data_IF_654217569033
#
_entry.id   IF_654217569033
#
_cell.length_a   1.000
_cell.length_b   1.000
_cell.length_c   1.000
_cell.angle_alpha   90.00
_cell.angle_beta   90.00
_cell.angle_gamma   90.00
#
_symmetry.space_group_name_H-M   'P 1'
#
loop_
_entity.id
_entity.type
_entity.pdbx_description
1 polymer ?
#
# COMPACT_ATOMS: atom_id res chain seq x y z
N UNK A 1 21.47 12.24 -14.56
CA UNK A 1 20.73 11.70 -14.84
C UNK A 1 21.78 9.88 -15.22
N UNK A 2 21.53 9.12 -14.00
CA UNK A 2 22.42 7.97 -13.70
C UNK A 2 22.37 6.83 -15.34
N UNK A 3 23.37 6.11 -15.89
CA UNK A 3 23.88 5.37 -16.69
C UNK A 3 22.60 4.43 -17.03
N UNK A 4 22.07 3.54 -15.74
CA UNK A 4 21.71 2.60 -15.27
C UNK A 4 20.20 2.63 -16.10
N UNK A 5 19.82 4.09 -15.51
CA UNK A 5 18.06 4.51 -15.30
C UNK A 5 18.24 4.53 -16.90
N UNK A 6 18.95 5.51 -17.42
CA UNK A 6 18.53 5.63 -18.84
C UNK A 6 18.42 4.39 -19.93
N UNK A 7 19.68 3.49 -19.21
CA UNK A 7 19.27 2.25 -19.97
C UNK A 7 18.26 0.93 -19.90
N UNK A 8 17.52 1.30 -18.68
CA UNK A 8 15.92 1.14 -18.08
C UNK A 8 15.37 1.95 -19.39
N UNK A 9 15.24 2.48 -19.52
CA UNK A 9 14.57 3.91 -20.57
C UNK A 9 13.62 4.57 -19.26
N UNK A 10 14.16 5.22 -18.26
CA UNK A 10 14.24 6.56 -17.66
C UNK A 10 14.33 7.41 -18.08
N UNK A 11 13.42 8.59 -18.14
CA UNK A 11 12.28 8.73 -17.43
C UNK A 11 10.79 8.14 -17.73
N UNK A 12 10.63 7.97 -19.27
CA UNK A 12 10.16 7.71 -20.21
C UNK A 12 8.81 5.96 -19.59
N UNK A 13 9.96 5.57 -19.02
CA UNK A 13 9.31 3.97 -18.81
C UNK A 13 8.00 4.36 -17.66
N UNK A 14 7.89 5.26 -16.48
CA UNK A 14 7.67 5.91 -15.54
C UNK A 14 5.73 6.28 -16.30
N UNK A 15 5.84 6.48 -17.39
CA UNK A 15 4.20 6.62 -18.26
C UNK A 15 3.59 5.26 -18.96
N UNK A 16 4.56 4.16 -19.15
CA UNK A 16 4.18 2.67 -19.46
C UNK A 16 3.99 1.91 -18.51
N UNK A 17 2.64 2.10 -17.91
CA UNK A 17 2.46 0.99 -16.78
C UNK A 17 2.41 -0.71 -17.17
N UNK A 18 2.26 -0.74 -18.41
CA UNK A 18 2.27 -2.52 -19.44
C UNK A 18 3.66 -2.54 -18.97
N UNK A 19 4.70 -1.98 -19.52
CA UNK A 19 6.17 -1.80 -18.84
C UNK A 19 6.40 -2.12 -17.51
N UNK A 20 6.33 -1.38 -16.64
CA UNK A 20 6.36 -1.38 -15.70
C UNK A 20 6.43 -2.22 -14.73
N UNK A 21 4.90 -3.48 -15.17
CA UNK A 21 4.29 -4.43 -14.40
C UNK A 21 5.60 -5.31 -15.12
N UNK A 22 6.11 -5.26 -16.18
CA UNK A 22 6.86 -6.77 -16.87
C UNK A 22 8.36 -6.57 -16.49
N UNK A 23 8.77 -5.30 -15.51
CA UNK A 23 10.23 -5.50 -15.10
C UNK A 23 10.72 -6.62 -14.93
N UNK A 24 11.93 -7.48 -15.22
CA UNK A 24 12.32 -8.40 -14.57
C UNK A 24 13.04 -8.78 -13.16
N UNK A 25 12.66 -9.66 -12.29
CA UNK A 25 13.68 -9.38 -10.91
C UNK A 25 14.85 -8.86 -10.90
N UNK A 26 15.91 -9.17 -11.91
CA UNK A 26 17.07 -8.55 -12.48
C UNK A 26 16.97 -7.14 -12.37
N UNK A 27 15.74 -6.28 -12.98
CA UNK A 27 15.96 -4.99 -13.00
C UNK A 27 15.08 -4.45 -12.20
N UNK A 28 14.72 -4.89 -11.34
CA UNK A 28 13.54 -4.45 -10.09
C UNK A 28 15.40 -4.10 -9.07
N UNK A 29 15.88 -5.69 -8.81
CA UNK A 29 17.56 -5.60 -8.05
C UNK A 29 18.33 -4.20 -8.38
N UNK A 30 18.54 -4.39 -9.91
CA UNK A 30 19.22 -3.30 -10.42
C UNK A 30 18.46 -1.96 -10.20
N UNK A 31 17.25 -1.42 -10.02
CA UNK A 31 16.78 -0.03 -9.37
C UNK A 31 16.92 0.40 -8.25
N UNK A 32 16.83 -1.28 -7.36
CA UNK A 32 17.09 -1.51 -5.93
C UNK A 32 18.59 -1.04 -5.47
N UNK A 33 19.28 -1.51 -6.41
CA UNK A 33 20.82 -1.15 -5.72
C UNK A 33 21.14 0.18 -6.25
N UNK A 34 20.89 0.69 -7.64
CA UNK A 34 21.26 2.17 -8.03
C UNK A 34 20.20 3.33 -7.07
N UNK A 35 19.21 2.77 -6.71
CA UNK A 35 18.69 4.04 -5.38
C UNK A 35 20.00 4.06 -4.12
N UNK A 36 19.73 2.70 -3.57
CA UNK A 36 20.97 2.69 -2.83
C UNK A 36 22.08 2.91 -2.59
N UNK A 37 23.08 2.33 -3.43
CA UNK A 37 24.02 3.21 -4.19
C UNK A 37 23.82 4.67 -4.14
N UNK A 38 23.34 5.36 -4.84
CA UNK A 38 23.00 7.22 -5.09
C UNK A 38 22.35 7.43 -3.08
N UNK A 39 21.43 6.95 -2.62
CA UNK A 39 21.21 7.40 -1.06
C UNK A 39 22.43 7.34 -0.27
N UNK A 40 23.44 6.40 -0.06
CA UNK A 40 24.79 6.21 0.53
C UNK A 40 25.32 7.12 -0.23
N UNK A 41 25.67 7.86 -1.12
CA UNK A 41 26.19 8.87 -1.80
C UNK A 41 25.97 10.52 -0.98
N UNK A 42 24.59 10.16 -0.69
CA UNK A 42 24.02 11.59 -0.43
C UNK A 42 24.12 11.77 0.74
N UNK A 43 24.64 10.47 2.00
CA UNK A 43 25.13 10.99 3.13
C UNK A 43 26.18 11.59 3.31
N UNK A 44 26.95 11.69 2.10
CA UNK A 44 28.32 12.33 2.03
C UNK A 44 27.94 13.89 1.53
N UNK A 45 27.34 13.99 0.45
CA UNK A 45 26.87 15.16 -0.62
C UNK A 45 25.05 14.99 0.22
N UNK A 46 24.96 16.19 1.09
CA UNK A 46 22.68 15.54 0.62
C UNK A 46 22.69 16.51 -0.26
N UNK A 47 23.36 17.55 -0.77
CA UNK A 47 22.86 18.67 -1.71
C UNK A 47 22.64 18.60 -3.44
N UNK A 48 23.81 17.16 -3.62
CA UNK A 48 23.49 16.57 -4.64
C UNK A 48 22.48 16.43 -5.46
N UNK A 49 22.04 17.28 -6.10
CA UNK A 49 20.95 17.28 -7.43
C UNK A 49 20.92 15.88 -8.27
N UNK A 50 21.94 15.39 -8.86
CA UNK A 50 22.27 14.37 -9.66
C UNK A 50 22.24 13.00 -9.01
N UNK A 51 22.12 12.90 -7.30
CA UNK A 51 22.23 11.84 -6.44
C UNK A 51 20.56 12.06 -6.16
N UNK A 52 20.41 12.76 -5.60
CA UNK A 52 18.86 13.18 -5.55
C UNK A 52 17.09 12.74 -6.59
N UNK A 53 18.02 13.12 -7.77
CA UNK A 53 17.60 12.94 -9.16
C UNK A 53 17.18 11.28 -9.20
N UNK A 54 18.14 10.54 -8.95
CA UNK A 54 18.68 9.09 -9.08
C UNK A 54 17.74 8.59 -7.84
N UNK A 55 17.90 8.96 -6.65
CA UNK A 55 17.19 8.19 -5.62
C UNK A 55 15.60 8.10 -5.74
N UNK A 56 14.86 9.52 -6.44
CA UNK A 56 13.46 9.60 -6.73
C UNK A 56 13.20 8.61 -7.71
N UNK A 57 14.23 9.16 -9.15
CA UNK A 57 13.50 7.94 -10.46
C UNK A 57 13.82 6.73 -10.08
N UNK A 58 15.04 6.16 -8.82
CA UNK A 58 15.16 4.58 -9.13
C UNK A 58 14.03 4.31 -7.97
N UNK A 59 13.60 4.71 -6.97
CA UNK A 59 12.50 5.05 -5.82
C UNK A 59 11.05 4.54 -6.33
N UNK A 60 10.80 5.86 -7.29
CA UNK A 60 9.64 5.82 -8.14
C UNK A 60 9.08 4.59 -9.02
N UNK A 61 10.16 4.14 -9.81
CA UNK A 61 9.86 3.43 -10.96
C UNK A 61 10.02 1.62 -9.99
N UNK A 62 10.56 1.58 -8.97
CA UNK A 62 10.69 -0.03 -8.36
C UNK A 62 9.01 0.26 -7.54
N UNK A 63 8.77 1.41 -6.81
CA UNK A 63 7.55 1.05 -6.00
C UNK A 63 6.42 0.90 -7.10
N UNK A 64 6.57 1.97 -8.34
CA UNK A 64 5.03 1.49 -9.07
C UNK A 64 4.84 0.43 -9.86
N UNK A 65 6.18 -0.54 -10.49
CA UNK A 65 6.25 -1.26 -10.52
C UNK A 65 5.64 -2.93 -9.69
N UNK A 66 6.65 -2.79 -8.46
CA UNK A 66 6.59 -3.65 -7.60
C UNK A 66 4.19 -3.95 -7.00
N UNK A 67 3.96 -2.82 -7.45
CA UNK A 67 2.93 -2.37 -6.93
C UNK A 67 1.95 -2.80 -8.28
N UNK A 68 2.33 -2.62 -9.46
CA UNK A 68 1.64 -3.19 -10.62
C UNK A 68 2.09 -4.87 -10.46
N UNK A 69 3.00 -5.19 -10.65
CA UNK A 69 3.12 -6.83 -10.00
C UNK A 69 2.12 -7.55 -9.17
N UNK A 70 2.00 -6.61 -8.21
CA UNK A 70 0.89 -7.46 -7.32
C UNK A 70 -0.47 -7.04 -7.39
N UNK A 71 -0.96 -6.08 -8.57
CA UNK A 71 -2.10 -6.34 -9.49
C UNK A 71 -2.42 -6.96 -10.33
N UNK A 72 -0.89 -7.29 -11.18
CA UNK A 72 -0.79 -8.53 -11.97
C UNK A 72 -0.95 -10.16 -11.54
N UNK A 73 -1.19 -10.12 -10.44
CA UNK A 73 -1.30 -11.68 -9.96
C UNK A 73 -2.28 -12.67 -10.31
N UNK A 74 -2.19 -13.44 -10.77
CA UNK A 74 -3.39 -14.47 -11.27
C UNK A 74 -3.89 -15.09 -11.08
N UNK A 75 -3.74 -15.14 -8.99
CA UNK A 75 -5.01 -15.73 -8.35
C UNK A 75 -6.07 -14.76 -7.52
N UNK A 76 -7.13 -15.31 -7.86
CA UNK A 76 -8.34 -14.66 -6.96
C UNK A 76 -7.86 -14.55 -5.17
N UNK A 77 -8.06 -13.49 -4.91
CA UNK A 77 -8.66 -13.68 -3.53
C UNK A 77 -9.74 -14.32 -2.98
N UNK A 78 -9.66 -14.52 -2.11
CA UNK A 78 -10.96 -15.13 -1.28
C UNK A 78 -12.31 -14.69 -1.35
N UNK A 79 -13.59 -15.14 -1.63
CA UNK A 79 -14.42 -14.11 -1.74
C UNK A 79 -14.92 -13.72 -0.12
N UNK A 80 -15.55 -12.41 -0.49
CA UNK A 80 -15.55 -11.94 1.09
C UNK A 80 -16.83 -12.54 1.46
N UNK A 81 -16.86 -12.80 3.16
CA UNK A 81 -18.14 -12.86 3.31
C UNK A 81 -19.03 -11.77 3.75
N UNK A 82 -20.53 -11.75 3.71
CA UNK A 82 -21.40 -10.75 3.99
C UNK A 82 -20.88 -9.79 4.91
N UNK A 83 -21.18 -8.82 5.10
CA UNK A 83 -20.10 -7.09 5.83
C UNK A 83 -20.64 -7.58 7.01
N UNK A 84 -21.97 -8.45 8.01
CA UNK A 84 -22.65 -8.37 9.01
C UNK A 84 -21.86 -9.84 10.03
N UNK A 85 -20.77 -10.83 8.50
CA UNK A 85 -20.09 -11.57 9.17
C UNK A 85 -19.04 -11.00 9.61
N UNK A 86 -18.44 -10.10 8.68
CA UNK A 86 -16.94 -9.63 8.29
C UNK A 86 -17.00 -8.50 10.13
N UNK A 87 -18.13 -8.01 10.36
CA UNK A 87 -18.17 -7.23 11.73
C UNK A 87 -18.73 -7.75 13.24
N UNK A 88 -18.74 -9.05 12.63
CA UNK A 88 -18.73 -9.97 14.16
C UNK A 88 -17.41 -10.88 13.91
N UNK A 89 -16.63 -10.95 12.96
CA UNK A 89 -15.21 -11.70 13.22
C UNK A 89 -14.29 -10.21 13.85
N UNK A 90 -15.26 -9.89 13.89
CA UNK A 90 -13.56 -8.54 14.17
C UNK A 90 -13.83 -8.43 15.97
N UNK A 91 -12.70 -9.48 16.54
CA UNK A 91 -13.08 -10.58 17.96
C UNK A 91 -12.45 -9.47 18.89
N UNK A 92 -12.71 -7.64 19.17
CA UNK A 92 -12.49 -7.24 19.94
C UNK A 92 -12.62 -5.64 20.32
N UNK A 93 -13.27 -5.43 19.12
CA UNK A 93 -13.69 -3.65 18.50
C UNK A 93 -14.78 -3.06 18.52
N UNK A 94 -14.92 -2.28 18.17
CA UNK A 94 -16.45 -1.43 18.10
C UNK A 94 -15.96 -0.58 16.43
N UNK A 95 -16.70 -1.60 15.55
CA UNK A 95 -16.57 -1.09 14.00
C UNK A 95 -17.03 -0.17 13.85
N UNK A 96 -16.49 1.26 13.15
CA UNK A 96 -17.27 2.55 12.83
C UNK A 96 -17.87 2.35 11.56
N UNK A 97 -19.38 2.19 11.13
CA UNK A 97 -19.74 2.73 9.94
C UNK A 97 -19.49 3.96 9.45
N UNK A 98 -18.97 4.06 8.00
CA UNK A 98 -19.21 5.08 7.19
C UNK A 98 -20.52 5.26 6.58
N UNK A 99 -21.24 6.42 6.62
CA UNK A 99 -21.84 7.07 5.86
C UNK A 99 -22.35 6.63 4.72
N UNK A 100 -23.44 6.55 4.28
CA UNK A 100 -23.79 6.22 3.09
C UNK A 100 -23.50 7.74 2.08
N UNK A 101 -24.06 8.76 2.62
CA UNK A 101 -23.35 10.08 2.35
C UNK A 101 -22.05 10.49 1.83
N UNK A 102 -20.89 9.82 2.61
CA UNK A 102 -19.98 10.07 2.80
C UNK A 102 -19.27 9.22 1.83
N UNK A 103 -19.51 8.21 1.54
CA UNK A 103 -19.50 7.34 0.39
C UNK A 103 -20.34 6.94 -0.86
N UNK A 104 -20.91 8.07 -1.34
CA UNK A 104 -22.07 8.46 -2.41
C UNK A 104 -21.19 8.62 -3.52
N UNK A 105 -19.85 8.94 -3.77
CA UNK A 105 -19.34 9.46 -4.85
C UNK A 105 -17.96 8.94 -5.15
N UNK A 106 -17.94 7.46 -4.24
CA UNK A 106 -16.77 6.42 -4.51
C UNK A 106 -17.29 5.78 -5.66
N UNK A 107 -16.40 5.71 -6.81
CA UNK A 107 -15.93 4.61 -7.71
C UNK A 107 -15.95 3.70 -7.79
N UNK A 108 -16.27 2.43 -6.46
CA UNK A 108 -15.14 1.26 -6.21
C UNK A 108 -16.79 0.11 -6.01
N UNK A 109 -16.39 -0.98 -6.06
CA UNK A 109 -17.11 -1.96 -5.88
C UNK A 109 -18.38 -2.20 -4.80
N UNK A 110 -19.49 -2.29 -5.29
CA UNK A 110 -20.55 -2.14 -4.46
C UNK A 110 -20.14 -3.54 -3.20
N UNK A 111 -19.29 -4.12 -2.95
CA UNK A 111 -18.49 -5.25 -1.75
C UNK A 111 -17.94 -4.20 -0.87
N UNK A 112 -16.99 -3.22 -1.91
CA UNK A 112 -16.15 -2.07 -0.98
C UNK A 112 -17.00 -1.36 -0.24
N UNK A 113 -18.15 -0.95 -0.67
CA UNK A 113 -19.18 0.06 -0.36
C UNK A 113 -19.91 -1.04 0.56
N UNK A 114 -20.43 -2.00 0.80
CA UNK A 114 -20.66 -2.72 1.87
C UNK A 114 -20.25 -2.90 2.53
N UNK A 115 -18.78 -3.08 2.99
CA UNK A 115 -17.83 -3.07 4.09
C UNK A 115 -18.19 -1.59 4.70
N UNK A 116 -18.12 -0.75 4.23
CA UNK A 116 -17.76 0.41 4.82
C UNK A 116 -19.38 1.25 5.45
N UNK A 117 -19.93 0.46 4.73
CA UNK A 117 -21.52 0.78 5.03
C UNK A 117 -21.96 -0.08 6.15
N UNK A 118 -21.71 -1.18 5.73
CA UNK A 118 -22.35 -2.44 6.58
C UNK A 118 -21.51 -3.34 8.12
N UNK A 119 -20.67 -3.67 7.61
CA UNK A 119 -19.30 -3.77 8.64
C UNK A 119 -18.97 -2.49 9.43
N UNK A 120 -17.93 -1.26 8.68
CA UNK A 120 -17.55 -0.75 9.06
C UNK A 120 -16.16 -0.95 9.17
N UNK A 121 -15.03 0.44 9.84
CA UNK A 121 -13.37 -0.09 10.23
C UNK A 121 -13.00 0.66 11.61
N UNK A 122 -12.24 -0.47 11.94
CA UNK A 122 -11.72 -0.25 13.68
C UNK A 122 -11.48 1.03 13.48
N UNK A 123 -11.40 1.84 14.76
CA UNK A 123 -10.57 2.93 15.33
C UNK A 123 -9.07 3.31 15.01
N UNK A 124 -8.28 2.06 15.62
CA UNK A 124 -6.89 1.96 15.27
C UNK A 124 -7.01 0.82 15.06
N UNK A 125 -5.62 -0.21 14.64
CA UNK A 125 -5.32 -1.55 14.21
C UNK A 125 -3.68 -1.50 13.96
N UNK A 126 -3.18 -2.80 14.62
CA UNK A 126 -1.79 -3.04 14.01
C UNK A 126 -1.71 -3.18 12.52
N UNK A 127 -0.41 -3.01 12.31
CA UNK A 127 0.51 -2.24 12.86
C UNK A 127 0.39 -0.63 12.71
N UNK A 128 0.15 -0.07 13.92
CA UNK A 128 0.01 1.22 14.21
C UNK A 128 -1.11 1.98 13.11
N UNK A 129 -1.92 1.57 12.88
CA UNK A 129 -2.63 2.40 11.55
C UNK A 129 -4.07 3.08 12.39
N UNK A 130 -4.11 4.00 12.39
CA UNK A 130 -5.34 5.12 12.68
C UNK A 130 -5.91 5.47 11.74
N UNK A 131 -7.64 5.04 11.96
CA UNK A 131 -8.43 5.10 10.82
C UNK A 131 -8.98 6.06 10.25
N UNK A 132 -9.66 6.93 10.01
CA UNK A 132 -10.31 7.92 9.77
C UNK A 132 -11.83 7.66 10.19
N UNK A 133 -12.55 8.62 10.27
CA UNK A 133 -13.89 8.93 10.89
C UNK A 133 -14.57 8.41 9.70
N UNK A 134 -14.12 9.07 8.76
CA UNK A 134 -14.59 9.12 6.58
C UNK A 134 -13.83 9.65 6.39
N UNK A 135 -14.02 8.70 5.54
CA UNK A 135 -13.03 8.67 3.98
C UNK A 135 -12.98 10.14 3.68
N UNK A 136 -11.50 10.30 2.63
CA UNK A 136 -11.74 11.69 2.52
C UNK A 136 -10.76 11.57 1.16
N UNK A 137 -10.85 12.61 0.50
CA UNK A 137 -10.44 12.30 -1.35
C UNK A 137 -8.77 13.09 -0.70
N UNK A 138 -7.85 11.99 -1.10
CA UNK A 138 -6.07 12.50 -0.85
C UNK A 138 -6.22 14.17 -1.06
N UNK A 139 -6.43 14.34 -1.95
CA UNK A 139 -6.38 15.83 -2.95
C UNK A 139 -6.91 16.57 -1.54
N UNK A 140 -7.48 16.65 -1.34
CA UNK A 140 -8.38 17.52 -0.40
C UNK A 140 -7.05 17.36 0.63
N UNK A 141 -6.74 17.16 1.13
CA UNK A 141 -5.36 16.99 2.09
C UNK A 141 -4.02 17.66 1.88
N UNK A 142 -4.00 17.83 0.73
CA UNK A 142 -2.68 18.27 0.23
C UNK A 142 -2.65 19.82 -0.09
N UNK A 143 -1.64 20.58 0.27
CA UNK A 143 -1.36 21.70 -0.25
C UNK A 143 -1.00 22.04 -1.66
N UNK A 144 -1.64 21.72 -2.31
CA UNK A 144 -1.05 21.93 -4.14
C UNK A 144 -0.88 23.09 -4.60
N UNK A 145 0.65 23.78 -5.04
CA UNK A 145 0.45 25.00 -5.99
C UNK A 145 -0.41 25.26 -6.99
N UNK A 146 -1.65 26.41 -7.51
CA UNK A 146 -2.49 26.57 -8.06
C UNK A 146 -1.86 26.11 -9.56
N UNK A 147 -0.57 26.22 -9.53
CA UNK A 147 -0.14 25.82 -11.63
C UNK A 147 0.03 24.55 -11.73
N UNK A 148 -0.21 23.51 -10.36
CA UNK A 148 0.25 22.19 -10.70
C UNK A 148 -1.11 21.65 -10.25
N UNK A 149 -2.24 22.02 -10.42
CA UNK A 149 -4.15 21.70 -9.86
C UNK A 149 -4.37 20.38 -10.90
N UNK A 150 -4.58 20.89 -12.26
CA UNK A 150 -4.94 19.70 -13.15
C UNK A 150 -4.04 18.95 -12.90
N UNK A 151 -2.45 18.56 -13.28
CA UNK A 151 -2.14 17.18 -12.80
C UNK A 151 -2.00 16.54 -12.00
N UNK A 152 -2.05 16.97 -10.68
CA UNK A 152 -2.50 16.84 -9.20
C UNK A 152 -4.05 15.97 -9.19
N UNK A 153 -4.93 16.85 -9.45
CA UNK A 153 -6.12 16.67 -9.62
C UNK A 153 -6.08 14.95 -10.09
N UNK A 154 -5.45 14.83 -11.38
CA UNK A 154 -5.83 14.03 -11.94
C UNK A 154 -5.60 12.28 -11.46
N UNK A 155 -4.11 12.61 -10.70
CA UNK A 155 -3.28 11.68 -9.83
C UNK A 155 -4.31 11.79 -8.65
N UNK A 156 -3.90 12.33 -7.59
CA UNK A 156 -4.56 12.15 -6.44
C UNK A 156 -5.80 12.02 -6.02
N UNK A 157 -6.72 12.94 -7.33
CA UNK A 157 -8.37 12.77 -7.18
C UNK A 157 -8.81 11.84 -7.15
N UNK A 158 -7.92 10.37 -7.55
CA UNK A 158 -8.78 9.21 -7.78
C UNK A 158 -8.61 8.59 -6.11
N UNK A 159 -8.02 8.68 -5.09
CA UNK A 159 -7.37 8.26 -3.82
C UNK A 159 -8.90 8.68 -2.59
N UNK A 160 -9.04 7.67 -2.33
CA UNK A 160 -9.87 8.23 -0.77
C UNK A 160 -8.95 7.53 0.08
N UNK A 161 -8.70 8.44 0.71
CA UNK A 161 -7.72 8.41 2.17
C UNK A 161 -8.79 7.59 3.24
N UNK A 162 -8.67 6.25 4.10
CA UNK A 162 -9.23 5.73 4.70
C UNK A 162 -8.57 5.39 6.46
N UNK A 163 -7.35 5.53 6.09
CA UNK A 163 -6.29 5.64 7.34
C UNK A 163 -5.06 6.25 7.29
N UNK A 164 -3.93 6.48 7.53
CA UNK A 164 -3.05 6.73 8.18
C UNK A 164 -1.97 5.68 8.98
N UNK A 165 -0.78 5.15 8.55
CA UNK A 165 0.20 4.83 9.83
C UNK A 165 0.48 6.18 10.13
N UNK A 166 1.96 5.33 11.64
CA UNK A 166 2.38 6.10 12.47
C UNK A 166 3.44 7.59 12.02
N UNK A 167 4.09 7.34 11.12
CA UNK A 167 4.30 8.38 10.09
C UNK A 167 3.85 9.42 9.04
N UNK A 168 2.30 9.10 8.95
CA UNK A 168 1.67 9.87 8.35
C UNK A 168 1.29 9.34 6.56
N UNK A 169 1.82 8.18 6.42
CA UNK A 169 1.61 8.04 5.44
C UNK A 169 -0.14 7.16 4.79
N UNK A 170 -0.58 7.89 3.66
CA UNK A 170 -1.76 7.13 3.63
C UNK A 170 -2.05 6.07 3.36
N UNK A 171 -3.20 5.29 4.30
CA UNK A 171 -3.78 4.12 3.90
C UNK A 171 -5.04 5.20 2.71
N UNK A 172 -5.09 4.50 1.20
CA UNK A 172 -6.20 4.62 0.31
C UNK A 172 -6.71 3.72 -0.11
N UNK A 173 -8.11 3.83 -0.77
CA UNK A 173 -8.75 3.24 -1.86
C UNK A 173 -8.36 3.81 -3.07
N UNK A 174 -7.88 2.94 -3.94
CA UNK A 174 -7.75 3.58 -5.61
C UNK A 174 -9.00 3.44 -6.34
N UNK A 175 -9.58 4.10 -6.75
CA UNK A 175 -10.83 4.29 -7.82
C UNK A 175 -10.50 3.20 -9.45
N UNK A 176 -8.72 3.77 -9.22
CA UNK A 176 -8.30 3.35 -10.81
C UNK A 176 -8.36 1.70 -10.86
N UNK A 177 -7.52 1.42 -10.08
CA UNK A 177 -7.36 -0.40 -9.40
C UNK A 177 -8.81 -0.77 -8.47
N UNK A 178 -10.02 -0.55 -8.68
CA UNK A 178 -11.19 -1.27 -8.68
C UNK A 178 -11.23 -1.09 -7.02
N UNK A 179 -10.85 0.17 -6.42
CA UNK A 179 -10.61 0.11 -4.69
C UNK A 179 -10.09 -0.57 -4.02
N UNK A 180 -8.87 -1.12 -4.27
CA UNK A 180 -8.03 -1.63 -3.93
C UNK A 180 -7.11 -0.78 -2.70
N UNK A 181 -6.86 -1.51 -1.74
CA UNK A 181 -6.13 -0.47 -0.46
C UNK A 181 -4.63 -0.27 -1.22
N UNK A 182 -4.21 0.71 -0.68
CA UNK A 182 -3.07 0.90 -1.08
C UNK A 182 -2.19 1.99 -0.01
N UNK A 183 -0.92 1.78 0.24
CA UNK A 183 -0.18 2.99 1.07
C UNK A 183 0.64 4.14 0.19
N UNK A 184 0.31 4.99 -0.07
CA UNK A 184 1.36 6.09 -0.04
C UNK A 184 1.91 7.01 0.75
N UNK A 185 2.98 7.18 0.49
CA UNK A 185 3.93 7.65 1.10
C UNK A 185 4.30 8.67 0.76
N UNK A 186 3.88 9.50 2.01
CA UNK A 186 4.39 11.04 2.97
C UNK A 186 5.65 11.42 2.23
N UNK A 187 6.59 10.86 2.71
CA UNK A 187 7.99 11.70 2.78
C UNK A 187 7.97 11.61 0.57
N UNK A 188 7.80 11.12 0.53
CA UNK A 188 7.78 10.63 -1.62
C UNK A 188 6.72 11.48 -2.16
N UNK A 189 6.13 12.73 -1.21
CA UNK A 189 4.70 13.60 -1.80
C UNK A 189 3.48 12.80 -2.35
N UNK A 190 3.12 11.19 -1.42
CA UNK A 190 2.08 10.34 -1.97
C UNK A 190 2.43 9.72 -2.99
N UNK A 191 3.60 9.86 -3.90
CA UNK A 191 3.93 9.22 -5.41
C UNK A 191 3.58 8.04 -5.30
N UNK A 192 5.20 7.36 -4.50
CA UNK A 192 5.51 6.05 -4.50
C UNK A 192 4.46 5.71 -3.48
N UNK A 193 3.75 3.85 -3.40
CA UNK A 193 2.48 2.92 -3.94
C UNK A 193 3.37 1.69 -3.52
N UNK A 194 2.39 1.38 -2.92
CA UNK A 194 2.16 0.09 -1.70
C UNK A 194 1.35 -0.35 -1.88
N UNK A 195 1.25 -1.84 -2.37
CA UNK A 195 -0.23 -2.26 -1.84
C UNK A 195 -0.44 -3.10 -0.61
N UNK A 196 -1.44 -3.06 -0.64
CA UNK A 196 -1.91 -3.51 0.96
C UNK A 196 -2.73 -4.50 0.29
N UNK A 197 -4.06 -4.29 0.07
CA UNK A 197 -4.89 -5.40 -0.32
C UNK A 197 -5.41 -5.17 -1.18
N UNK A 198 -6.44 -6.71 -1.93
CA UNK A 198 -7.35 -6.46 -2.65
C UNK A 198 -8.38 -5.77 -3.16
N UNK A 199 -9.12 -5.69 -1.59
CA UNK A 199 -10.28 -4.54 -1.04
C UNK A 199 -9.78 -4.60 0.53
N UNK A 200 -10.82 -3.34 1.16
CA UNK A 200 -10.79 -3.31 2.25
C UNK A 200 -11.51 -4.30 3.07
N UNK A 201 -12.41 -5.07 2.59
CA UNK A 201 -12.67 -6.56 3.33
C UNK A 201 -11.76 -7.21 3.25
N UNK A 202 -10.55 -7.24 2.58
CA UNK A 202 -9.46 -8.33 2.52
C UNK A 202 -8.39 -7.95 3.50
N UNK A 203 -8.48 -6.46 3.67
CA UNK A 203 -7.67 -6.02 4.68
C UNK A 203 -7.78 -6.19 5.91
N UNK A 204 -9.60 -5.88 6.01
CA UNK A 204 -10.02 -6.41 7.26
C UNK A 204 -9.40 -7.64 7.95
N UNK A 205 -9.73 -8.41 7.16
CA UNK A 205 -9.30 -10.01 7.10
C UNK A 205 -8.02 -9.95 8.00
N UNK A 206 -6.87 -9.70 6.83
CA UNK A 206 -5.86 -9.38 7.17
C UNK A 206 -5.19 -8.64 8.50
N UNK A 207 -5.96 -7.86 8.59
CA UNK A 207 -5.89 -7.09 10.00
C UNK A 207 -6.29 -7.79 11.03
N UNK A 208 -7.31 -8.81 11.24
CA UNK A 208 -7.63 -9.85 11.81
C UNK A 208 -6.89 -10.99 12.08
N UNK A 209 -6.35 -11.26 10.78
CA UNK A 209 -5.15 -12.69 10.91
C UNK A 209 -3.64 -12.00 11.70
N UNK A 210 -3.04 -10.19 11.78
CA UNK A 210 -2.17 -9.98 12.31
C UNK A 210 -2.28 -9.88 13.63
N UNK A 211 -3.73 -9.42 13.85
CA UNK A 211 -4.35 -9.24 15.43
C UNK A 211 -4.09 -10.47 16.15
N UNK A 212 -4.54 -11.67 15.74
CA UNK A 212 -4.20 -13.25 15.95
C UNK A 212 -3.01 -13.37 15.85
N UNK A 213 -1.92 -13.13 15.34
CA UNK A 213 -0.44 -13.81 15.23
C UNK A 213 0.39 -12.61 16.42
N UNK A 214 0.02 -11.82 16.93
CA UNK A 214 0.58 -10.82 17.85
C UNK A 214 0.29 -11.15 19.02
N UNK A 215 -1.33 -11.82 19.55
CA UNK A 215 -2.03 -12.73 20.58
C UNK A 215 -1.35 -13.90 20.97
N UNK A 216 -0.27 -14.59 20.05
CA UNK A 216 0.20 -15.62 20.34
C UNK A 216 1.46 -15.53 20.96
N UNK A 217 1.55 -15.74 22.16
CA UNK A 217 2.66 -15.65 23.05
C UNK A 217 3.23 -17.51 23.45
N UNK A 218 2.88 -18.44 22.60
CA UNK A 218 2.74 -19.80 22.92
C UNK A 218 3.67 -20.64 22.23
N UNK A 219 3.95 -19.82 20.97
CA UNK A 219 4.54 -20.86 19.78
C UNK A 219 5.98 -20.02 19.46
N UNK A 220 6.86 -20.41 18.80
CA UNK A 220 7.74 -19.84 18.32
C UNK A 220 7.87 -18.81 17.15
N UNK A 221 8.46 -17.95 16.81
CA UNK A 221 8.19 -17.00 16.04
C UNK A 221 8.28 -17.37 14.64
N UNK A 222 8.95 -18.33 14.12
CA UNK A 222 8.69 -18.76 13.26
C UNK A 222 7.57 -19.07 12.16
N UNK A 223 7.15 -20.29 13.63
CA UNK A 223 5.95 -20.90 13.44
C UNK A 223 4.46 -19.94 13.07
N UNK A 224 4.80 -18.55 13.96
CA UNK A 224 3.64 -17.73 14.08
C UNK A 224 3.60 -16.80 12.58
N UNK A 225 4.46 -16.52 12.25
CA UNK A 225 5.37 -15.85 10.92
C UNK A 225 3.89 -16.83 9.98
N UNK A 226 4.65 -18.19 9.59
CA UNK A 226 4.66 -19.44 8.95
C UNK A 226 2.96 -19.22 8.70
N UNK A 227 2.08 -19.14 10.14
CA UNK A 227 0.52 -19.76 10.28
C UNK A 227 -0.04 -18.09 10.05
N UNK A 228 0.86 -16.61 10.18
CA UNK A 228 0.13 -15.38 9.55
C UNK A 228 0.00 -15.24 8.20
N UNK A 229 1.15 -15.64 7.01
CA UNK A 229 1.33 -16.11 5.65
C UNK A 229 0.61 -17.04 5.36
N UNK A 230 0.34 -18.01 5.29
CA UNK A 230 -0.88 -19.25 5.66
C UNK A 230 -1.89 -18.32 5.38
N UNK A 231 -2.74 -17.69 6.62
CA UNK A 231 -4.01 -17.05 6.25
C UNK A 231 -3.54 -15.35 5.45
N UNK A 232 -2.63 -15.12 5.33
CA UNK A 232 -2.76 -13.98 4.07
C UNK A 232 -2.77 -14.63 2.89
N UNK A 233 -1.70 -15.67 3.03
CA UNK A 233 -1.97 -16.31 1.37
C UNK A 233 -3.10 -17.11 0.82
N UNK A 234 -3.74 -17.39 1.87
CA UNK A 234 -5.56 -17.80 1.12
C UNK A 234 -6.09 -16.48 1.41
N UNK A 235 -6.04 -15.58 2.01
CA UNK A 235 -7.19 -14.02 2.04
C UNK A 235 -6.94 -13.22 1.02
N UNK A 236 -5.28 -13.45 0.59
CA UNK A 236 -5.19 -12.34 -0.10
C UNK A 236 -3.87 -12.67 -0.87
N UNK A 237 -3.80 -13.53 -2.00
CA UNK A 237 -2.50 -13.63 -2.34
C UNK A 237 -1.23 -12.75 -2.54
N UNK A 238 -2.04 -11.84 -2.97
CA UNK A 238 -0.79 -10.28 -3.94
C UNK A 238 -1.04 -9.61 -2.71
N UNK A 239 -1.19 -9.62 -1.54
CA UNK A 239 -0.76 -8.93 -0.16
C UNK A 239 0.72 -9.31 0.57
N UNK A 240 1.14 -10.76 -0.78
CA UNK A 240 2.05 -11.38 0.04
C UNK A 240 3.53 -11.15 -0.80
N UNK A 241 3.27 -10.33 -1.82
CA UNK A 241 4.10 -10.05 -3.35
C UNK A 241 5.53 -9.47 -2.50
N UNK A 242 6.29 -9.61 -2.98
CA UNK A 242 7.45 -8.73 -2.99
C UNK A 242 7.28 -7.15 -3.04
N UNK A 243 7.71 -6.19 -2.15
CA UNK A 243 7.19 -4.74 -1.38
C UNK A 243 5.57 -4.54 -1.64
N UNK A 244 4.93 -5.60 -1.37
CA UNK A 244 3.80 -5.68 -0.50
C UNK A 244 3.75 -5.29 0.93
N UNK A 245 2.76 -4.55 1.31
CA UNK A 245 2.42 -4.09 2.87
C UNK A 245 3.06 -5.16 3.96
N UNK A 246 2.60 -6.07 3.34
CA UNK A 246 2.18 -7.89 4.73
C UNK A 246 3.47 -8.20 4.44
N UNK A 247 4.23 -8.01 3.42
CA UNK A 247 5.88 -8.86 3.56
C UNK A 247 6.83 -7.97 3.78
N UNK A 248 6.58 -6.61 3.93
CA UNK A 248 7.11 -5.41 4.42
C UNK A 248 7.52 -5.32 6.08
N UNK A 249 6.11 -5.82 6.32
CA UNK A 249 5.94 -5.56 8.16
C UNK A 249 6.47 -6.93 8.35
N UNK A 250 6.52 -8.52 8.14
CA UNK A 250 7.20 -9.61 7.94
C UNK A 250 8.69 -9.41 8.14
N UNK A 251 9.03 -8.80 7.18
CA UNK A 251 10.67 -8.72 7.12
C UNK A 251 11.34 -8.35 8.28
N UNK A 252 10.14 -6.90 8.66
CA UNK A 252 10.68 -5.68 9.62
C UNK A 252 10.89 -7.17 10.89
N UNK A 253 9.39 -7.72 11.57
CA UNK A 253 9.48 -8.63 11.87
C UNK A 253 11.00 -9.76 12.95
N UNK A 254 11.41 -10.07 11.26
CA UNK A 254 12.43 -10.88 11.10
C UNK A 254 13.60 -10.20 11.54
N UNK A 255 13.06 -8.66 10.96
CA UNK A 255 15.31 -8.36 11.39
C UNK A 255 15.00 -7.72 12.65
N UNK A 256 14.15 -7.32 13.41
CA UNK A 256 14.27 -7.18 14.98
C UNK A 256 14.39 -8.52 15.36
N UNK A 257 14.71 -9.53 15.61
CA UNK A 257 14.89 -11.01 16.14
C UNK A 257 16.45 -11.28 15.95
N UNK A 258 17.03 -10.91 14.57
CA UNK A 258 18.72 -11.28 14.75
C UNK A 258 19.44 -10.14 15.35
#
# INVERSE_FOLDING_TARGET
MHPTLSSLGLPDLLEDPDALGKLTDEQLDLLANVRDEAADALETDPDNEAHIDTVYLAHMTLTSALFLRALMVDVQPQALPPGSVLARSWNGGQLRLVSKNDTADMLVPTSTLDVLNNAGLPAVAEPELSFDESPVRLLSLMDIPEDDEDASDEFFGSFWRIAQNAFGDAICLDERADGVVVMLDKEWGYYAQQFVNSSIGHFLLCLEAWRAMEADTGDDVDTIIETFERAVERIDPAALTEGAFWSDCLDAIEEEED
#
